data_IF_476203226925
#
_entry.id   IF_476203226925
#
_cell.length_a   1.000
_cell.length_b   1.000
_cell.length_c   1.000
_cell.angle_alpha   90.00
_cell.angle_beta   90.00
_cell.angle_gamma   90.00
#
_symmetry.space_group_name_H-M   'P 1'
#
loop_
_entity.id
_entity.type
_entity.pdbx_description
1 polymer ?
#
# COMPACT_ATOMS: atom_id res chain seq x y z
N UNK A 1 2.33 -3.91 -24.07
CA UNK A 1 2.55 -3.84 -22.72
C UNK A 1 3.39 -5.51 -22.77
N UNK A 2 3.01 -6.75 -23.29
CA UNK A 2 3.86 -8.10 -22.74
C UNK A 2 5.29 -8.04 -23.40
N UNK A 3 5.65 -7.17 -25.16
CA UNK A 3 6.78 -6.96 -25.44
C UNK A 3 7.69 -6.02 -24.71
N UNK A 4 7.11 -5.09 -23.51
CA UNK A 4 8.07 -4.36 -22.72
C UNK A 4 8.46 -5.03 -21.70
N UNK A 5 7.92 -5.95 -21.34
CA UNK A 5 7.88 -6.73 -19.91
C UNK A 5 8.93 -7.99 -20.68
N UNK A 6 8.67 -8.48 -21.59
CA UNK A 6 9.77 -9.25 -21.99
C UNK A 6 11.34 -8.71 -22.55
N UNK A 7 11.33 -7.02 -22.68
CA UNK A 7 12.69 -6.41 -22.72
C UNK A 7 13.33 -6.01 -21.68
N UNK A 8 12.38 -6.49 -20.45
CA UNK A 8 13.08 -6.00 -18.93
C UNK A 8 12.52 -6.92 -18.23
N UNK A 9 12.44 -8.37 -17.88
CA UNK A 9 12.02 -9.49 -17.29
C UNK A 9 12.59 -9.18 -15.84
N UNK A 10 13.74 -8.41 -15.56
CA UNK A 10 13.94 -7.40 -13.68
C UNK A 10 12.56 -7.06 -13.64
N UNK A 11 11.80 -6.58 -14.42
CA UNK A 11 10.64 -5.28 -13.90
C UNK A 11 9.81 -5.96 -13.03
N UNK A 12 9.20 -7.68 -13.70
CA UNK A 12 8.72 -8.46 -13.04
C UNK A 12 8.59 -8.76 -11.33
N UNK A 13 10.34 -8.94 -11.00
CA UNK A 13 10.73 -9.50 -9.95
C UNK A 13 10.65 -8.29 -8.67
N UNK A 14 11.12 -7.16 -9.56
CA UNK A 14 11.15 -5.91 -8.56
C UNK A 14 9.30 -5.46 -8.14
N UNK A 15 8.56 -5.46 -8.96
CA UNK A 15 7.41 -5.68 -8.74
C UNK A 15 6.75 -6.74 -7.66
N UNK A 16 7.11 -7.75 -7.79
CA UNK A 16 6.82 -8.61 -6.74
C UNK A 16 7.47 -8.37 -5.63
N UNK A 17 8.43 -8.23 -5.51
CA UNK A 17 9.31 -7.61 -4.32
C UNK A 17 8.80 -6.74 -3.55
N UNK A 18 8.26 -5.69 -4.25
CA UNK A 18 8.09 -4.59 -3.69
C UNK A 18 6.58 -4.31 -3.13
N UNK A 19 5.48 -5.13 -4.36
CA UNK A 19 4.35 -4.67 -4.07
C UNK A 19 3.53 -6.10 -3.18
N UNK A 20 3.94 -7.37 -3.34
CA UNK A 20 3.25 -8.21 -2.50
C UNK A 20 2.99 -8.31 -1.66
N UNK A 21 4.58 -7.81 -0.80
CA UNK A 21 4.33 -7.68 0.62
C UNK A 21 3.15 -6.36 1.18
N UNK A 22 3.17 -5.05 0.50
CA UNK A 22 2.30 -4.45 1.24
C UNK A 22 0.76 -5.22 1.02
N UNK A 23 0.22 -5.56 -0.38
CA UNK A 23 -0.73 -6.43 -0.50
C UNK A 23 -1.15 -7.47 0.96
N UNK A 24 0.00 -8.05 1.10
CA UNK A 24 0.02 -8.89 1.91
C UNK A 24 -0.24 -8.67 3.69
N UNK A 25 0.44 -7.52 3.84
CA UNK A 25 0.02 -6.95 4.64
C UNK A 25 -1.50 -6.18 4.72
N UNK A 26 -1.65 -5.68 3.75
CA UNK A 26 -3.45 -5.12 3.93
C UNK A 26 -4.27 -6.14 3.99
N UNK A 27 -4.19 -7.22 3.53
CA UNK A 27 -5.23 -8.48 3.22
C UNK A 27 -5.04 -8.99 4.95
N UNK A 28 -4.15 -9.39 5.15
CA UNK A 28 -3.66 -9.77 6.61
C UNK A 28 -4.71 -8.48 7.63
N UNK A 29 -4.39 -7.43 7.43
CA UNK A 29 -4.98 -6.19 8.49
C UNK A 29 -6.62 -6.41 8.40
N UNK A 30 -7.06 -6.38 7.11
CA UNK A 30 -8.41 -6.55 6.64
C UNK A 30 -9.05 -7.49 7.00
N UNK A 31 -8.58 -8.73 7.33
CA UNK A 31 -9.04 -9.73 7.34
C UNK A 31 -10.01 -10.46 6.53
N UNK A 32 -11.03 -11.53 6.90
CA UNK A 32 -11.89 -12.04 6.32
C UNK A 32 -12.92 -11.58 5.66
N UNK A 33 -13.24 -10.36 6.11
CA UNK A 33 -14.78 -9.33 5.34
C UNK A 33 -13.77 -7.75 5.50
N UNK A 34 -13.05 -7.80 4.45
CA UNK A 34 -12.17 -6.62 4.58
C UNK A 34 -13.24 -5.19 4.10
N UNK A 35 -14.74 -5.51 3.74
CA UNK A 35 -15.17 -3.96 3.36
C UNK A 35 -16.60 -4.13 3.99
N UNK A 36 -16.93 -3.13 4.56
CA UNK A 36 -18.25 -2.55 5.34
C UNK A 36 -19.06 -2.32 4.41
N UNK A 37 -18.49 -1.56 3.33
CA UNK A 37 -19.36 -0.74 2.66
C UNK A 37 -19.62 -1.38 1.37
N UNK A 38 -21.12 -0.38 0.20
CA UNK A 38 -21.32 -1.19 -0.59
C UNK A 38 -21.39 0.04 -1.95
N UNK A 39 -21.21 -0.20 -3.05
CA UNK A 39 -20.55 0.67 -3.94
C UNK A 39 -19.42 1.30 -4.04
N UNK A 40 -18.94 1.37 -5.54
CA UNK A 40 -17.50 1.55 -5.34
C UNK A 40 -17.45 2.74 -5.42
N UNK A 41 -17.60 3.93 -4.97
CA UNK A 41 -17.20 5.31 -4.07
C UNK A 41 -16.73 4.96 -2.38
N UNK A 42 -17.68 4.23 -2.30
CA UNK A 42 -17.42 4.32 -0.62
C UNK A 42 -16.25 2.87 -0.60
N UNK A 43 -16.22 1.96 -0.70
CA UNK A 43 -15.63 0.77 -1.14
C UNK A 43 -14.14 1.78 -1.64
N UNK A 44 -13.87 2.23 -2.37
CA UNK A 44 -12.63 3.38 -2.72
C UNK A 44 -12.04 3.74 -1.37
N UNK A 45 -13.03 4.64 -1.05
CA UNK A 45 -13.05 5.25 0.58
C UNK A 45 -12.09 4.00 1.26
N UNK A 46 -12.55 3.39 1.67
CA UNK A 46 -12.25 2.24 2.97
C UNK A 46 -10.77 2.06 2.70
N UNK A 47 -10.70 1.11 1.17
CA UNK A 47 -9.62 0.76 0.50
C UNK A 47 -8.35 2.06 0.89
N UNK A 48 -8.63 3.60 0.48
CA UNK A 48 -7.71 4.46 0.60
C UNK A 48 -7.19 5.04 2.26
N UNK A 49 -8.30 4.77 2.87
CA UNK A 49 -7.83 4.42 4.59
C UNK A 49 -7.12 3.94 5.08
N UNK A 50 -7.09 2.36 4.66
CA UNK A 50 -5.98 0.57 4.93
C UNK A 50 -5.02 1.32 4.48
N UNK A 51 -4.60 2.10 3.02
CA UNK A 51 -3.82 2.31 2.35
C UNK A 51 -2.82 3.70 3.33
N UNK A 52 -3.45 4.05 3.78
CA UNK A 52 -3.25 5.19 4.26
C UNK A 52 -2.43 5.24 6.07
N UNK A 53 -3.62 3.99 6.57
CA UNK A 53 -2.85 3.67 7.31
C UNK A 53 -1.60 2.60 7.39
N UNK A 54 -1.67 2.10 6.67
CA UNK A 54 -0.39 0.96 6.15
C UNK A 54 1.38 2.42 5.93
N UNK A 55 0.53 3.08 5.22
CA UNK A 55 1.83 4.72 4.92
C UNK A 55 2.48 5.44 6.42
N UNK A 56 1.43 5.40 6.74
CA UNK A 56 2.07 6.17 8.13
C UNK A 56 2.49 5.36 9.22
N UNK A 57 2.34 3.99 8.86
CA UNK A 57 3.02 3.09 10.02
C UNK A 57 4.26 2.57 9.64
N UNK A 58 4.53 2.56 7.85
CA UNK A 58 6.08 2.31 7.41
C UNK A 58 6.27 4.00 7.86
N UNK A 59 5.87 5.18 7.34
CA UNK A 59 6.87 5.86 7.64
C UNK A 59 7.01 6.44 9.09
N UNK A 60 6.07 6.42 9.63
CA UNK A 60 7.01 6.09 11.18
C UNK A 60 8.20 5.26 11.69
N UNK A 61 7.97 3.86 10.80
CA UNK A 61 9.40 2.83 11.01
C UNK A 61 10.24 3.41 10.11
N UNK A 62 10.34 4.16 9.21
CA UNK A 62 11.73 4.86 8.29
C UNK A 62 12.02 5.94 9.19
N UNK A 63 11.40 6.66 9.77
CA UNK A 63 11.92 8.33 9.58
C UNK A 63 11.30 8.50 11.00
N UNK A 64 10.96 7.61 11.82
CA UNK A 64 10.08 7.76 13.74
C UNK A 64 9.21 9.19 13.40
N UNK A 65 8.10 8.94 14.27
CA UNK A 65 6.85 9.52 14.42
C UNK A 65 7.18 11.45 14.61
N UNK A 66 8.33 11.72 15.22
CA UNK A 66 8.67 13.15 15.00
C UNK A 66 9.48 13.31 13.95
N UNK A 67 9.85 12.76 12.91
CA UNK A 67 10.65 12.87 11.84
C UNK A 67 9.08 12.83 10.69
N UNK A 68 8.29 12.06 10.93
CA UNK A 68 7.30 12.25 10.20
C UNK A 68 6.37 13.30 10.47
N UNK A 69 6.02 13.95 11.18
CA UNK A 69 5.51 14.85 11.94
C UNK A 69 5.99 16.46 11.34
N UNK A 70 7.23 16.94 10.92
CA UNK A 70 8.21 17.47 10.48
C UNK A 70 8.18 17.70 9.12
N UNK A 71 7.96 16.44 8.36
CA UNK A 71 8.31 16.20 7.62
C UNK A 71 6.45 16.70 6.61
N UNK A 72 5.47 16.38 7.67
CA UNK A 72 3.71 16.89 7.20
C UNK A 72 3.56 18.62 7.20
N UNK A 73 4.43 19.49 8.30
CA UNK A 73 4.39 20.34 8.66
C UNK A 73 5.19 21.23 8.12
N UNK A 74 6.12 20.81 6.78
CA UNK A 74 7.21 21.75 5.96
C UNK A 74 6.16 21.71 5.11
#
# INVERSE_FOLDING_TARGET
MQMLLDARPQVTVVRKQTVEHVFGTLKSWLGTTPLLTKTLPKVRTEISLAVLAYNMKRMIKITGAQGMVRAIAA
#
